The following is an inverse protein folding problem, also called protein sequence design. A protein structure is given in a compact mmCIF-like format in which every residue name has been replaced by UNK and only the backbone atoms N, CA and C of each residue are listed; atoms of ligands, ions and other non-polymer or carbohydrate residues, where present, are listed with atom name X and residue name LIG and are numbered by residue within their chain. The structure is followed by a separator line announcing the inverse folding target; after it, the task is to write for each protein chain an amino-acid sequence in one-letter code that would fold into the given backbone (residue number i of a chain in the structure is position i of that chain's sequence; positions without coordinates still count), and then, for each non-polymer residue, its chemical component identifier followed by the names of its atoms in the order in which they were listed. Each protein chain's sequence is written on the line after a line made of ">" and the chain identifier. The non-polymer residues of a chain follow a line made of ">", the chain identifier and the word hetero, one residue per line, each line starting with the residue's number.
data_IF_637505143304
#
_entry.id   IF_637505143304
#
_cell.length_a   1.000
_cell.length_b   1.000
_cell.length_c   1.000
_cell.angle_alpha   90.00
_cell.angle_beta   90.00
_cell.angle_gamma   90.00
#
_symmetry.space_group_name_H-M   'P 1'
#
loop_
_entity.id
_entity.type
_entity.pdbx_description
1 polymer ?
#
# COMPACT_ATOMS: atom_id res chain seq x y z
N UNK A 1 -27.32 10.88 -2.27
CA UNK A 1 -28.06 9.98 -3.03
C UNK A 1 -29.40 10.79 -3.65
N UNK A 2 -30.10 11.40 -2.81
CA UNK A 2 -31.62 12.39 -2.86
C UNK A 2 -31.44 13.30 -3.73
N UNK A 3 -30.27 14.12 -3.54
CA UNK A 3 -29.58 15.28 -4.78
C UNK A 3 -30.61 15.12 -5.95
N UNK A 4 -29.74 14.12 -6.64
CA UNK A 4 -29.99 13.52 -8.66
C UNK A 4 -31.21 13.43 -8.62
N UNK A 5 -32.40 12.45 -8.10
CA UNK A 5 -33.75 12.48 -8.04
C UNK A 5 -33.95 13.52 -7.85
N UNK A 6 -34.35 14.32 -7.15
CA UNK A 6 -34.74 15.22 -6.92
C UNK A 6 -34.63 16.52 -7.71
N UNK A 7 -33.36 16.49 -8.29
CA UNK A 7 -32.95 17.23 -9.51
C UNK A 7 -33.80 17.40 -10.93
N UNK A 8 -34.17 15.79 -11.10
CA UNK A 8 -34.58 15.09 -12.46
C UNK A 8 -35.70 15.63 -12.01
N UNK A 9 -36.82 14.80 -10.77
CA UNK A 9 -37.93 15.54 -10.80
C UNK A 9 -38.06 17.29 -11.02
N UNK A 10 -37.87 17.69 -10.26
CA UNK A 10 -37.72 19.65 -10.76
C UNK A 10 -37.64 19.87 -12.19
N UNK A 11 -36.67 19.33 -12.85
CA UNK A 11 -36.45 19.75 -14.27
C UNK A 11 -37.28 18.87 -15.31
N UNK A 12 -37.87 17.89 -15.44
CA UNK A 12 -38.35 16.33 -15.91
C UNK A 12 -40.03 16.85 -15.94
N UNK A 13 -40.41 16.90 -14.33
CA UNK A 13 -41.69 17.00 -14.12
C UNK A 13 -42.42 18.32 -13.82
N UNK A 14 -41.70 19.23 -13.10
CA UNK A 14 -41.98 20.50 -12.78
C UNK A 14 -41.42 21.90 -13.84
N UNK A 15 -40.49 21.07 -14.76
CA UNK A 15 -39.70 21.89 -16.03
C UNK A 15 -39.25 23.68 -15.45
N UNK A 16 -38.79 23.13 -14.33
CA UNK A 16 -37.75 24.51 -13.41
C UNK A 16 -36.46 24.16 -14.40
N UNK A 17 -36.08 25.52 -14.42
CA UNK A 17 -34.74 26.06 -15.51
C UNK A 17 -33.66 25.76 -14.19
N UNK A 18 -32.61 25.18 -15.03
CA UNK A 18 -31.48 24.78 -14.26
C UNK A 18 -31.05 25.81 -13.06
N UNK A 19 -30.84 26.95 -13.43
CA UNK A 19 -30.34 27.97 -13.33
C UNK A 19 -30.94 27.92 -11.44
N UNK A 20 -32.24 27.74 -11.45
CA UNK A 20 -33.33 27.95 -10.61
C UNK A 20 -33.57 26.46 -9.78
N UNK A 21 -32.97 25.51 -10.41
CA UNK A 21 -32.73 24.51 -9.67
C UNK A 21 -31.32 23.93 -8.53
N UNK A 22 -29.90 24.86 -9.62
CA UNK A 22 -28.73 25.07 -9.29
C UNK A 22 -29.12 25.94 -7.68
N UNK A 23 -29.87 27.01 -7.60
CA UNK A 23 -29.62 27.95 -6.50
C UNK A 23 -30.55 27.33 -5.54
N UNK A 24 -31.86 26.79 -5.80
CA UNK A 24 -32.75 25.93 -4.53
C UNK A 24 -32.24 24.83 -3.83
N UNK A 25 -31.67 23.94 -4.52
CA UNK A 25 -30.47 22.88 -4.14
C UNK A 25 -29.15 23.30 -3.43
N UNK A 26 -28.38 24.74 -3.75
CA UNK A 26 -27.21 25.04 -3.46
C UNK A 26 -25.85 24.34 -3.69
N UNK A 27 -26.28 23.50 -5.15
CA UNK A 27 -25.39 22.86 -5.88
C UNK A 27 -25.10 23.84 -7.11
N UNK A 28 -23.56 23.44 -7.39
CA UNK A 28 -22.68 23.85 -8.99
C UNK A 28 -23.73 23.24 -10.13
N UNK A 29 -24.34 24.37 -11.10
CA UNK A 29 -25.06 24.41 -12.45
C UNK A 29 -24.15 23.06 -13.43
N UNK A 30 -23.14 22.45 -13.33
CA UNK A 30 -22.62 21.62 -13.65
C UNK A 30 -22.71 20.22 -12.95
N UNK A 31 -23.05 20.49 -11.63
CA UNK A 31 -23.33 19.21 -10.94
C UNK A 31 -25.48 18.77 -11.68
N UNK A 32 -26.09 19.57 -11.62
CA UNK A 32 -27.50 19.49 -12.55
C UNK A 32 -26.96 19.21 -13.54
N UNK A 33 -26.49 19.31 -14.56
CA UNK A 33 -26.40 19.38 -16.00
C UNK A 33 -25.86 17.61 -15.99
N UNK A 34 -25.42 17.54 -14.88
CA UNK A 34 -24.50 15.91 -15.10
C UNK A 34 -25.58 14.72 -14.32
N UNK A 35 -26.38 15.45 -13.66
CA UNK A 35 -28.03 14.89 -12.80
C UNK A 35 -28.58 13.88 -14.33
N UNK A 36 -29.02 15.37 -14.91
CA UNK A 36 -29.60 15.46 -15.83
C UNK A 36 -29.12 14.68 -16.96
N UNK A 37 -27.87 14.07 -17.04
CA UNK A 37 -27.11 13.51 -18.08
C UNK A 37 -26.79 12.32 -17.98
N UNK A 38 -26.55 11.19 -16.58
CA UNK A 38 -26.74 10.26 -16.06
C UNK A 38 -28.08 9.79 -15.95
N UNK A 39 -27.80 8.45 -16.49
CA UNK A 39 -29.83 7.89 -16.58
C UNK A 39 -30.05 6.83 -15.40
N UNK A 40 -28.96 6.99 -14.63
CA UNK A 40 -28.51 6.23 -13.33
C UNK A 40 -28.45 7.07 -12.55
N UNK A 41 -28.41 6.66 -10.85
CA UNK A 41 -27.97 7.70 -9.83
C UNK A 41 -26.51 7.78 -9.54
N UNK A 42 -26.03 8.59 -9.49
CA UNK A 42 -24.10 8.74 -9.71
C UNK A 42 -23.50 7.68 -8.52
N UNK A 43 -23.50 6.70 -9.41
CA UNK A 43 -22.49 5.69 -8.85
C UNK A 43 -20.84 6.63 -8.52
N UNK A 44 -20.59 6.68 -7.49
CA UNK A 44 -19.07 6.73 -6.39
C UNK A 44 -18.34 5.73 -6.64
N UNK A 45 -17.65 6.05 -8.36
CA UNK A 45 -16.55 4.80 -8.64
C UNK A 45 -15.27 6.21 -8.30
N UNK A 46 -14.64 6.14 -7.61
CA UNK A 46 -13.51 6.46 -7.13
C UNK A 46 -12.20 5.49 -7.73
N UNK A 47 -11.93 5.79 -9.02
CA UNK A 47 -10.54 5.09 -9.31
C UNK A 47 -9.56 5.04 -8.41
N UNK A 48 -9.32 3.84 -7.50
CA UNK A 48 -8.27 3.89 -6.74
C UNK A 48 -6.85 4.15 -7.61
N UNK A 49 -6.59 6.41 -6.97
CA UNK A 49 -5.34 6.35 -7.60
C UNK A 49 -4.09 5.25 -7.74
N UNK A 50 -4.03 5.77 -8.83
CA UNK A 50 -2.62 4.20 -8.43
C UNK A 50 -1.40 4.43 -7.27
N UNK A 51 -1.15 2.68 -7.24
CA UNK A 51 -0.71 2.68 -6.62
C UNK A 51 1.02 2.81 -6.65
N UNK A 52 2.00 3.38 -6.46
CA UNK A 52 3.82 3.27 -6.44
C UNK A 52 4.24 1.81 -6.76
N UNK A 53 3.01 0.39 -6.24
CA UNK A 53 3.31 -0.56 -6.27
C UNK A 53 3.04 -1.25 -7.57
N UNK A 54 1.54 -0.61 -8.17
CA UNK A 54 1.49 -1.02 -9.12
C UNK A 54 2.31 -1.27 -10.55
N UNK A 55 3.14 0.02 -10.10
CA UNK A 55 4.06 -0.56 -11.42
C UNK A 55 5.35 -1.83 -11.18
N UNK A 56 5.39 -2.38 -10.29
CA UNK A 56 5.96 -3.68 -9.68
C UNK A 56 5.32 -4.83 -9.68
N UNK A 57 3.86 -4.93 -9.76
CA UNK A 57 3.55 -6.18 -9.52
C UNK A 57 3.91 -6.89 -11.14
N UNK A 58 4.05 -6.88 -11.52
CA UNK A 58 4.68 -8.00 -12.58
C UNK A 58 5.75 -8.43 -11.67
N UNK A 59 7.26 -7.95 -11.58
CA UNK A 59 8.58 -8.26 -10.89
C UNK A 59 7.92 -9.14 -9.40
N UNK A 60 6.96 -8.30 -9.16
CA UNK A 60 6.90 -9.49 -7.79
C UNK A 60 5.72 -10.81 -7.47
N UNK A 61 5.00 -10.95 -8.82
CA UNK A 61 4.12 -11.41 -9.42
C UNK A 61 5.39 -12.81 -9.83
N UNK A 62 6.20 -12.40 -10.64
CA UNK A 62 7.65 -13.25 -11.08
C UNK A 62 8.17 -14.21 -10.14
N UNK A 63 8.52 -13.33 -8.72
CA UNK A 63 9.25 -14.45 -7.58
C UNK A 63 8.20 -14.52 -6.80
N UNK A 64 6.72 -14.11 -6.85
CA UNK A 64 5.98 -15.23 -6.31
C UNK A 64 5.67 -16.64 -6.94
N UNK A 65 5.40 -16.66 -8.24
CA UNK A 65 5.75 -17.82 -9.13
C UNK A 65 6.74 -18.79 -8.25
N UNK A 66 7.95 -18.20 -8.25
CA UNK A 66 8.94 -19.18 -7.51
C UNK A 66 8.93 -19.52 -6.38
N UNK A 67 8.84 -18.75 -5.81
CA UNK A 67 8.68 -18.68 -3.92
C UNK A 67 7.62 -17.94 -3.30
N UNK A 68 6.74 -18.55 -3.40
CA UNK A 68 4.62 -17.84 -2.86
C UNK A 68 5.18 -17.73 -1.33
N UNK A 69 5.62 -18.06 -0.65
CA UNK A 69 5.96 -17.79 0.76
C UNK A 69 7.52 -16.61 1.20
N UNK A 70 7.70 -16.29 -0.24
CA UNK A 70 9.27 -15.13 0.18
C UNK A 70 8.59 -13.77 1.29
N UNK A 71 9.30 -13.70 2.04
CA UNK A 71 9.33 -12.66 2.90
C UNK A 71 9.20 -11.20 2.25
N UNK A 72 8.39 -10.34 2.78
CA UNK A 72 8.25 -8.74 2.31
C UNK A 72 9.91 -8.07 2.16
N UNK A 73 10.32 -8.42 3.60
CA UNK A 73 11.71 -7.14 3.10
C UNK A 73 12.61 -7.86 2.42
N UNK A 74 12.72 -9.21 2.05
CA UNK A 74 13.38 -10.16 0.82
C UNK A 74 12.76 -9.37 -0.47
N UNK A 75 11.64 -9.59 -0.79
CA UNK A 75 10.87 -9.19 -1.50
C UNK A 75 11.23 -7.73 -2.28
N UNK A 76 11.26 -7.17 -1.09
CA UNK A 76 11.79 -5.55 -0.84
C UNK A 76 13.33 -5.08 -1.57
N UNK A 77 14.17 -5.88 -0.98
CA UNK A 77 15.73 -6.16 -1.49
C UNK A 77 15.69 -6.27 -3.22
N UNK A 78 15.30 -7.41 -3.18
CA UNK A 78 15.16 -8.20 -5.12
C UNK A 78 14.60 -7.02 -5.84
N UNK A 79 13.59 -6.29 -5.77
CA UNK A 79 12.73 -5.28 -6.53
C UNK A 79 14.01 -4.29 -6.82
N UNK A 80 14.78 -4.03 -5.48
CA UNK A 80 15.49 -2.58 -5.47
C UNK A 80 14.24 -1.18 -4.64
N UNK A 81 13.49 -1.58 -4.09
CA UNK A 81 12.33 -0.98 -3.55
C UNK A 81 12.75 0.52 -2.74
N UNK A 82 12.16 1.87 -3.41
CA UNK A 82 13.05 2.82 -3.18
C UNK A 82 11.77 3.79 -2.26
N UNK A 83 10.43 3.19 -1.86
CA UNK A 83 10.01 3.56 -1.26
C UNK A 83 9.21 2.86 0.29
N UNK A 84 8.30 3.65 0.77
CA UNK A 84 7.93 3.03 2.65
C UNK A 84 7.03 1.98 2.21
N UNK A 85 7.46 0.89 3.33
CA UNK A 85 6.53 -0.55 3.15
C UNK A 85 5.56 -0.97 2.83
N UNK A 86 4.37 0.68 3.48
CA UNK A 86 3.28 0.34 3.06
C UNK A 86 2.20 0.14 1.62
N UNK A 87 2.91 0.69 0.60
CA UNK A 87 2.23 0.34 -0.58
C UNK A 87 2.40 -1.19 -0.78
N UNK A 88 3.48 -1.64 -0.95
CA UNK A 88 4.33 -2.68 -1.13
C UNK A 88 3.67 -4.03 -0.34
N UNK A 89 3.59 -3.58 1.03
CA UNK A 89 2.39 -4.91 1.55
C UNK A 89 1.38 -4.90 1.69
N UNK A 90 0.50 -3.75 1.14
CA UNK A 90 -1.09 -3.58 0.38
C UNK A 90 -0.99 -4.15 -0.44
N UNK A 91 0.09 -4.24 -1.38
CA UNK A 91 0.13 -5.20 -2.60
C UNK A 91 0.24 -6.90 -2.46
N UNK A 92 1.21 -6.65 -1.60
CA UNK A 92 1.39 -8.34 -1.70
C UNK A 92 0.29 -8.82 -0.64
N UNK A 93 -0.53 -8.33 0.02
CA UNK A 93 -1.73 -8.96 0.99
C UNK A 93 -2.41 -9.36 -0.01
N UNK A 94 -2.71 -8.27 -1.22
CA UNK A 94 -3.85 -8.56 -2.40
C UNK A 94 -3.62 -9.95 -3.31
N UNK A 95 -1.90 -9.78 -3.78
CA UNK A 95 -1.47 -11.29 -4.72
C UNK A 95 -1.36 -11.85 -4.15
N UNK A 96 -0.75 -12.61 -2.77
CA UNK A 96 -0.22 -13.73 -1.77
C UNK A 96 -1.01 -14.96 -1.96
N UNK A 97 -2.73 -14.61 -1.44
CA UNK A 97 -3.73 -15.46 -1.69
C UNK A 97 -3.92 -16.11 -2.89
N UNK A 98 -3.31 -15.85 -4.05
CA UNK A 98 -2.92 -16.02 -5.77
C UNK A 98 -2.34 -17.41 -5.69
N UNK A 99 -1.40 -16.93 -4.73
CA UNK A 99 -0.05 -18.37 -5.25
C UNK A 99 0.19 -18.93 -4.10
N UNK A 100 -0.07 -18.68 -2.58
CA UNK A 100 -0.28 -19.68 -1.68
C UNK A 100 -1.50 -20.08 -2.01
N UNK A 101 -1.92 -21.31 -2.23
CA UNK A 101 -2.86 -22.35 -2.84
C UNK A 101 -2.98 -22.62 -0.97
N UNK A 102 -4.32 -23.13 -0.41
CA UNK A 102 -4.60 -22.99 0.84
C UNK A 102 -3.78 -24.04 1.51
N UNK A 103 -3.00 -23.61 2.30
CA UNK A 103 -2.11 -24.18 3.29
C UNK A 103 -2.23 -24.11 4.63
N UNK A 104 -2.23 -25.53 5.16
CA UNK A 104 -2.94 -25.83 6.57
C UNK A 104 -1.53 -25.23 7.22
N UNK A 105 -2.06 -24.16 8.43
CA UNK A 105 -1.32 -23.78 9.51
C UNK A 105 -0.87 -24.56 10.45
N UNK A 106 0.60 -25.05 10.29
CA UNK A 106 1.02 -25.45 11.48
C UNK A 106 1.26 -24.38 12.82
N UNK A 107 0.32 -24.68 13.64
CA UNK A 107 0.77 -24.20 14.55
C UNK A 107 1.91 -24.94 15.56
N UNK A 108 2.95 -23.87 15.16
CA UNK A 108 3.96 -24.40 16.48
C UNK A 108 3.78 -24.01 17.96
N UNK A 109 3.75 -24.99 18.57
CA UNK A 109 3.12 -24.45 20.02
C UNK A 109 4.57 -24.45 20.56
N UNK A 110 4.85 -23.69 20.82
CA UNK A 110 5.89 -23.64 22.55
C UNK A 110 5.36 -23.96 23.70
N UNK A 111 6.79 -24.81 24.55
CA UNK A 111 6.24 -24.84 26.02
C UNK A 111 6.52 -23.61 26.87
N UNK A 112 6.47 -23.43 27.69
CA UNK A 112 7.07 -21.98 28.47
C UNK A 112 8.71 -22.52 28.75
N UNK A 113 9.70 -21.76 28.13
CA UNK A 113 11.31 -22.19 28.30
C UNK A 113 11.79 -22.63 27.04
N UNK A 114 11.24 -22.46 26.27
CA UNK A 114 12.17 -23.20 24.47
C UNK A 114 12.67 -21.88 23.64
N UNK A 115 12.26 -20.97 24.21
CA UNK A 115 13.30 -19.56 23.23
C UNK A 115 13.90 -19.15 24.62
N UNK A 116 15.13 -19.17 23.97
CA UNK A 116 16.21 -18.08 24.63
C UNK A 116 16.52 -16.75 23.40
N UNK A 117 16.44 -15.39 24.16
CA UNK A 117 16.30 -13.88 23.40
C UNK A 117 18.02 -14.02 23.67
N UNK A 118 17.92 -13.81 22.36
CA UNK A 118 19.54 -13.60 22.19
C UNK A 118 20.05 -12.14 21.84
N UNK A 119 19.99 -10.88 22.72
CA UNK A 119 20.07 -10.02 22.48
C UNK A 119 21.43 -9.53 22.15
N UNK A 120 21.79 -9.09 20.88
CA UNK A 120 22.82 -8.97 20.26
C UNK A 120 23.02 -7.21 20.39
N UNK A 121 24.00 -6.90 21.41
CA UNK A 121 24.89 -5.71 22.15
C UNK A 121 25.73 -5.91 20.57
N UNK A 122 25.76 -5.23 19.59
CA UNK A 122 26.45 -4.14 18.74
C UNK A 122 27.23 -3.47 19.38
N UNK A 123 28.20 -3.05 20.07
CA UNK A 123 29.44 -2.60 20.60
C UNK A 123 30.24 -1.79 19.24
N UNK A 124 30.34 -0.71 19.00
CA UNK A 124 31.30 -0.35 17.89
C UNK A 124 32.70 -0.43 18.83
N UNK A 125 33.66 -0.67 17.72
CA UNK A 125 34.92 -0.81 18.00
C UNK A 125 35.28 0.83 17.95
N UNK A 126 35.86 0.79 19.22
CA UNK A 126 37.09 2.27 19.76
C UNK A 126 37.63 2.68 18.74
N UNK A 127 37.55 3.68 17.43
CA UNK A 127 38.27 4.27 16.71
C UNK A 127 39.64 4.77 17.59
N UNK A 128 40.77 3.40 17.24
CA UNK A 128 42.43 4.17 18.32
C UNK A 128 42.84 4.36 16.65
N UNK A 129 43.41 6.19 16.67
CA UNK A 129 44.45 6.36 15.78
C UNK A 129 45.53 5.66 15.47
N UNK A 130 45.64 5.05 14.04
CA UNK A 130 46.73 4.83 13.27
C UNK A 130 47.84 6.28 13.28
N UNK A 131 48.44 6.11 13.97
CA UNK A 131 49.90 6.54 13.71
C UNK A 131 51.38 5.81 13.62
N UNK A 132 51.49 5.70 11.94
CA UNK A 132 52.37 4.79 11.30
C UNK A 132 53.79 5.81 12.25
N UNK A 133 54.65 4.87 12.49
CA UNK A 133 56.36 5.56 12.46
C UNK A 133 56.91 4.17 12.55
N UNK A 134 57.89 3.78 11.07
CA UNK A 134 59.05 2.98 11.30
C UNK A 134 59.09 1.32 12.23
N UNK A 135 58.54 0.30 11.52
CA UNK A 135 59.06 -0.59 11.07
C UNK A 135 59.29 -1.86 12.19
N UNK A 136 58.96 -1.51 13.15
CA UNK A 136 59.16 -2.93 13.78
C UNK A 136 57.76 -3.13 14.69
N UNK A 137 57.20 -3.91 14.80
CA UNK A 137 56.10 -4.70 15.82
C UNK A 137 56.54 -5.64 17.15
N UNK A 138 56.58 -4.80 18.25
CA UNK A 138 56.20 -4.59 19.26
C UNK A 138 55.45 -5.02 20.10
N UNK A 139 55.18 -6.60 20.07
CA UNK A 139 54.07 -7.04 21.09
C UNK A 139 54.10 -7.25 22.27
N UNK A 140 53.51 -6.02 23.37
CA UNK A 140 54.10 -6.31 24.57
C UNK A 140 53.17 -7.28 25.25
N UNK A 141 53.84 -8.03 26.48
CA UNK A 141 52.42 -9.06 26.75
C UNK A 141 51.02 -8.97 27.43
#
# INVERSE_FOLDING_TARGET
>A
MEDWAEIRRLYRAEGVPIKEIARRLGVARNTVRAALRSDGPPKYQRARRGSVADAYEPQIRALLREWPRMPTPVISQRIGWPYSEGPLKKLLARIRPEYVGIDPVDRVTYQPGELAQCDLLIREPATGHVVWNDGLLLVDP
#
